data_IF_329376719324
#
_entry.id   IF_329376719324
#
_cell.length_a   1.000
_cell.length_b   1.000
_cell.length_c   1.000
_cell.angle_alpha   90.00
_cell.angle_beta   90.00
_cell.angle_gamma   90.00
#
_symmetry.space_group_name_H-M   'P 1'
#
loop_
_entity.id
_entity.type
_entity.pdbx_description
1 polymer ?
#
# COMPACT_ATOMS: atom_id res chain seq x y z
N UNK A 1 11.29 0.74 3.03
CA UNK A 1 10.76 -0.18 3.74
C UNK A 1 10.99 -0.21 5.08
N UNK A 2 10.31 -0.18 5.79
CA UNK A 2 10.67 0.43 7.69
C UNK A 2 10.10 -0.37 8.40
N UNK A 3 10.97 -0.68 9.45
CA UNK A 3 9.91 -2.12 10.36
C UNK A 3 10.70 -1.72 11.90
N UNK A 4 10.13 -2.19 12.64
CA UNK A 4 10.32 -2.28 13.82
C UNK A 4 12.13 -2.81 13.76
N UNK A 5 12.93 -2.25 14.63
CA UNK A 5 14.37 -3.04 14.91
C UNK A 5 14.89 -3.60 16.49
N UNK A 6 13.41 -5.08 15.92
CA UNK A 6 13.63 -6.05 16.83
C UNK A 6 13.46 -7.20 15.90
N UNK A 7 14.18 -7.97 16.35
CA UNK A 7 13.88 -9.73 15.45
C UNK A 7 12.16 -10.29 15.52
N UNK A 8 11.58 -10.88 15.21
CA UNK A 8 10.28 -10.86 14.64
C UNK A 8 9.23 -10.97 13.63
N UNK A 9 8.24 -11.37 13.18
CA UNK A 9 7.73 -10.89 12.04
C UNK A 9 6.25 -10.52 12.90
N UNK A 10 6.37 -9.44 11.61
CA UNK A 10 5.52 -7.95 11.97
C UNK A 10 4.18 -8.19 11.08
N UNK A 11 3.03 -7.30 10.98
CA UNK A 11 1.74 -7.34 10.04
C UNK A 11 2.57 -5.98 9.43
N UNK A 12 2.06 -6.41 8.04
CA UNK A 12 2.53 -5.49 7.21
C UNK A 12 1.53 -3.77 6.53
N UNK A 13 2.02 -2.68 7.07
CA UNK A 13 1.57 -2.18 5.90
C UNK A 13 1.55 -1.27 4.57
N UNK A 14 1.12 -1.64 3.31
CA UNK A 14 1.59 -1.31 2.36
C UNK A 14 0.51 0.21 1.48
N UNK A 15 1.47 1.31 1.18
CA UNK A 15 1.29 2.12 0.56
C UNK A 15 1.58 2.28 -0.78
N UNK A 16 1.23 2.08 -2.31
CA UNK A 16 1.31 2.39 -3.24
C UNK A 16 1.11 3.39 -4.38
N UNK A 17 1.96 3.80 -4.88
CA UNK A 17 1.54 5.11 -5.83
C UNK A 17 2.36 5.60 -6.56
N UNK A 18 2.51 5.89 -7.89
CA UNK A 18 3.13 6.87 -8.68
C UNK A 18 4.10 7.56 -8.49
N UNK A 19 3.98 8.11 -7.00
CA UNK A 19 4.46 8.95 -6.46
C UNK A 19 5.88 9.30 -5.81
N UNK A 20 6.99 9.61 -5.78
CA UNK A 20 7.75 9.45 -5.54
C UNK A 20 8.15 8.45 -4.02
N UNK A 21 8.77 7.59 -3.83
CA UNK A 21 8.30 6.99 -2.47
C UNK A 21 9.65 7.86 -1.46
N UNK A 22 10.53 8.55 -2.05
CA UNK A 22 11.36 9.28 -1.15
C UNK A 22 10.87 10.95 -0.84
N UNK A 23 10.16 11.12 -1.50
CA UNK A 23 9.66 12.12 -0.87
C UNK A 23 8.64 11.45 0.03
N UNK A 24 8.13 10.64 0.08
CA UNK A 24 7.56 10.11 1.47
C UNK A 24 7.99 9.68 2.95
N UNK A 25 9.40 10.39 2.84
CA UNK A 25 10.28 9.58 3.76
C UNK A 25 10.96 11.52 4.71
N UNK A 26 9.97 12.20 4.14
CA UNK A 26 10.68 13.60 4.59
C UNK A 26 10.10 13.68 6.09
N UNK A 27 9.79 13.08 6.94
CA UNK A 27 9.19 13.05 8.73
C UNK A 27 8.84 14.30 8.86
N UNK A 28 8.13 15.17 8.21
CA UNK A 28 7.00 15.65 8.84
C UNK A 28 5.77 15.84 7.58
N UNK A 29 4.95 16.03 8.76
CA UNK A 29 3.72 16.10 7.85
C UNK A 29 3.48 17.25 7.18
N UNK A 30 3.78 16.81 6.15
CA UNK A 30 3.17 18.08 4.79
C UNK A 30 2.49 17.32 3.75
N UNK A 31 1.32 18.00 3.03
CA UNK A 31 -0.14 17.88 2.79
C UNK A 31 0.43 16.76 1.36
N UNK A 32 1.93 16.96 0.78
CA UNK A 32 2.12 16.22 0.12
C UNK A 32 2.49 14.49 0.65
N UNK A 33 2.95 14.84 1.69
CA UNK A 33 3.32 13.52 2.28
C UNK A 33 1.84 12.65 2.56
N UNK A 34 1.55 11.63 1.48
CA UNK A 34 0.38 10.69 1.49
C UNK A 34 0.35 9.20 1.67
N UNK A 35 1.35 8.73 1.95
CA UNK A 35 1.76 7.11 2.29
C UNK A 35 1.33 6.77 3.45
N UNK A 36 1.20 7.49 4.90
CA UNK A 36 0.64 7.42 5.83
C UNK A 36 2.35 7.83 7.15
N UNK A 37 1.85 7.53 8.26
CA UNK A 37 3.02 8.06 9.16
C UNK A 37 3.76 7.13 9.52
N UNK A 38 5.02 6.68 9.24
CA UNK A 38 5.87 5.93 9.31
C UNK A 38 6.18 5.73 10.43
N UNK A 39 6.92 6.79 11.15
CA UNK A 39 6.99 6.40 12.25
C UNK A 39 6.31 6.43 13.34
N UNK A 40 4.94 6.81 13.39
CA UNK A 40 3.35 6.48 14.11
C UNK A 40 3.64 5.09 14.55
N UNK A 41 3.63 3.80 12.68
CA UNK A 41 2.81 3.11 12.39
C UNK A 41 4.18 1.54 13.49
N UNK A 42 5.94 2.29 12.53
CA UNK A 42 6.91 1.92 13.37
C UNK A 42 6.95 1.33 14.72
N UNK A 43 6.66 2.43 15.25
CA UNK A 43 7.08 2.44 16.87
C UNK A 43 5.70 1.40 17.57
N UNK A 44 4.90 0.83 16.81
CA UNK A 44 3.48 0.38 17.05
C UNK A 44 3.69 -0.75 16.34
N UNK A 45 4.88 -1.73 16.26
CA UNK A 45 4.81 -3.31 15.61
C UNK A 45 4.49 -3.44 14.22
N UNK A 46 4.12 -2.12 13.89
CA UNK A 46 4.15 -2.60 12.06
C UNK A 46 5.14 -1.98 11.31
N UNK A 47 5.34 -2.98 10.02
CA UNK A 47 6.17 -2.98 9.02
C UNK A 47 5.67 -2.14 7.95
N UNK A 48 5.98 -0.98 7.72
CA UNK A 48 5.63 0.10 6.99
C UNK A 48 6.44 -0.19 5.19
N UNK A 49 5.50 -0.40 4.48
CA UNK A 49 6.34 -0.66 3.06
C UNK A 49 5.36 0.81 2.14
N UNK A 50 6.61 1.38 1.29
CA UNK A 50 5.93 2.37 0.37
C UNK A 50 6.40 2.01 -0.84
N UNK A 51 5.98 1.47 -1.97
CA UNK A 51 6.18 0.80 -3.20
C UNK A 51 5.50 1.84 -4.40
N UNK A 52 6.67 2.17 -5.71
CA UNK A 52 6.66 2.59 -6.81
C UNK A 52 6.07 1.93 -7.75
N UNK A 53 4.51 2.27 -7.82
CA UNK A 53 3.67 1.52 -9.12
C UNK A 53 4.92 1.33 -10.38
N UNK A 54 4.10 0.31 -11.15
CA UNK A 54 4.75 0.34 -12.62
C UNK A 54 5.10 1.16 -13.26
N UNK A 55 6.09 1.70 -14.48
CA UNK A 55 6.84 2.88 -14.74
C UNK A 55 7.11 4.03 -14.07
N UNK A 56 6.94 4.03 -13.09
CA UNK A 56 7.07 5.19 -12.06
C UNK A 56 8.55 5.23 -11.08
N UNK A 57 8.83 6.64 -11.14
CA UNK A 57 9.81 6.24 -9.54
C UNK A 57 11.06 5.34 -9.70
N UNK A 58 11.15 4.75 -10.40
CA UNK A 58 12.86 3.64 -10.44
C UNK A 58 11.97 2.13 -10.78
N UNK A 59 11.14 2.12 -10.56
CA UNK A 59 9.91 0.74 -11.15
C UNK A 59 9.94 1.26 -12.90
N UNK A 60 10.30 -0.06 -13.08
CA UNK A 60 10.54 -0.34 -14.89
C UNK A 60 9.42 -0.43 -15.47
N UNK A 61 9.36 -0.64 -17.43
CA UNK A 61 7.85 -0.55 -17.08
C UNK A 61 7.04 0.86 -17.78
N UNK A 62 5.60 0.70 -18.13
CA UNK A 62 4.86 1.47 -18.76
C UNK A 62 3.75 1.52 -17.43
N UNK A 63 3.83 3.11 -17.23
CA UNK A 63 2.60 3.59 -16.20
C UNK A 63 1.50 3.61 -17.17
N UNK A 64 0.51 3.40 -16.41
CA UNK A 64 -1.51 3.28 -16.91
C UNK A 64 -2.19 3.30 -15.47
N UNK A 65 -3.40 4.18 -15.61
CA UNK A 65 -3.99 4.43 -15.07
C UNK A 65 -5.01 3.49 -14.69
N UNK A 66 -5.09 2.39 -13.48
CA UNK A 66 -6.01 1.69 -13.34
C UNK A 66 -6.58 0.48 -13.85
N UNK A 67 -5.60 -0.06 -14.62
CA UNK A 67 -5.98 -1.16 -16.01
C UNK A 67 -5.66 -2.29 -15.21
N UNK A 68 -6.22 -2.87 -16.21
CA UNK A 68 -5.95 -4.01 -15.65
C UNK A 68 -4.44 -4.73 -14.95
N UNK A 69 -3.13 -4.60 -15.77
CA UNK A 69 -2.15 -4.61 -15.35
C UNK A 69 -1.82 -3.96 -13.64
N UNK A 70 -2.04 -2.52 -13.87
CA UNK A 70 -1.93 -1.89 -12.63
C UNK A 70 -2.56 -2.72 -11.08
N UNK A 71 -3.89 -2.92 -11.54
CA UNK A 71 -4.30 -4.16 -10.80
C UNK A 71 -3.90 -5.38 -10.16
N UNK A 72 -3.21 -5.50 -11.34
CA UNK A 72 -2.35 -7.14 -10.68
C UNK A 72 -0.94 -6.92 -9.90
N UNK A 73 -0.09 -5.57 -10.35
CA UNK A 73 0.62 -5.43 -10.22
C UNK A 73 0.49 -5.08 -8.12
N UNK A 74 -0.53 -4.21 -8.03
CA UNK A 74 -0.77 -4.03 -6.95
C UNK A 74 -1.21 -5.65 -5.69
N UNK A 75 -1.73 -6.72 -6.62
CA UNK A 75 -1.75 -7.88 -6.46
C UNK A 75 -0.78 -9.31 -5.68
N UNK A 76 0.26 -8.57 -6.87
CA UNK A 76 1.47 -9.19 -6.75
C UNK A 76 2.29 -8.28 -5.55
N UNK A 77 2.31 -7.22 -5.36
CA UNK A 77 3.15 -6.76 -4.20
C UNK A 77 2.79 -6.64 -3.00
N UNK A 78 1.04 -7.28 -2.97
CA UNK A 78 0.61 -7.41 -1.49
C UNK A 78 1.20 -8.92 -1.44
N UNK A 79 1.18 -9.97 -2.19
CA UNK A 79 1.54 -11.00 -1.93
C UNK A 79 2.69 -11.48 -1.90
N UNK A 80 3.78 -10.57 -2.54
CA UNK A 80 5.52 -10.69 -2.51
C UNK A 80 5.85 -10.19 -0.51
N UNK A 81 4.94 -8.77 -0.42
CA UNK A 81 4.96 -8.50 0.75
C UNK A 81 4.77 -9.62 2.24
N UNK A 82 3.19 -10.30 1.78
CA UNK A 82 3.06 -11.05 2.95
C UNK A 82 4.28 -12.19 2.62
N UNK A 83 5.11 -12.72 2.04
CA UNK A 83 5.84 -13.59 1.58
C UNK A 83 7.29 -13.56 2.28
N UNK A 84 7.86 -12.20 2.30
CA UNK A 84 8.71 -11.55 3.42
C UNK A 84 9.26 -12.13 4.67
N UNK A 85 10.51 -12.87 4.69
CA UNK A 85 10.63 -13.53 6.08
C UNK A 85 10.04 -12.53 7.55
N UNK A 86 10.02 -11.14 7.27
CA UNK A 86 9.71 -10.62 8.51
C UNK A 86 8.42 -9.75 8.65
N UNK A 87 7.53 -10.65 7.45
CA UNK A 87 5.93 -9.94 7.45
C UNK A 87 4.79 -11.62 8.17
N UNK A 88 4.28 -11.18 8.81
CA UNK A 88 3.57 -11.90 9.64
C UNK A 88 2.56 -13.04 8.73
N UNK A 89 1.98 -12.16 7.37
CA UNK A 89 1.66 -12.78 6.59
C UNK A 89 0.20 -11.94 6.53
N UNK A 90 0.13 -10.81 7.24
CA UNK A 90 -0.81 -10.22 7.34
C UNK A 90 -1.28 -8.50 6.98
N UNK A 91 -1.52 -8.32 5.59
CA UNK A 91 -1.10 -7.33 4.74
C UNK A 91 -2.32 -6.32 4.90
N UNK A 92 -2.20 -5.21 5.45
CA UNK A 92 -3.27 -3.65 5.50
C UNK A 92 -2.64 -2.95 4.12
N UNK A 93 -3.21 -2.47 3.90
CA UNK A 93 -2.81 -0.95 2.93
C UNK A 93 -3.64 0.38 3.44
N UNK A 94 -2.47 1.06 3.23
CA UNK A 94 -3.36 2.77 3.86
C UNK A 94 -2.71 3.92 2.64
N UNK A 95 -3.16 4.74 3.26
CA UNK A 95 -3.05 6.37 2.36
C UNK A 95 -3.63 7.10 2.07
N UNK A 96 -3.73 8.29 1.10
CA UNK A 96 -4.57 9.29 1.27
C UNK A 96 -4.32 9.19 -0.40
N UNK A 97 -5.13 9.90 -1.44
CA UNK A 97 -5.69 9.89 -3.01
C UNK A 97 -5.13 9.02 -3.93
N UNK A 98 -3.97 8.62 -4.44
CA UNK A 98 -3.83 7.83 -5.65
C UNK A 98 -3.24 6.55 -4.66
N UNK A 99 -2.44 6.77 -3.46
CA UNK A 99 -2.75 5.55 -2.64
C UNK A 99 -4.04 4.87 -1.94
N UNK A 100 -4.93 6.03 -1.63
CA UNK A 100 -6.19 5.50 -1.55
C UNK A 100 -7.01 5.19 -2.90
N UNK A 101 -6.99 5.03 -3.61
CA UNK A 101 -7.27 4.62 -4.85
C UNK A 101 -6.72 3.09 -5.18
N UNK A 102 -5.84 3.11 -5.57
CA UNK A 102 -4.69 1.40 -5.09
C UNK A 102 -5.11 0.45 -4.25
N UNK A 103 -5.47 1.38 -3.19
CA UNK A 103 -6.33 0.18 -1.97
C UNK A 103 -7.34 -0.58 -2.64
N UNK A 104 -8.42 0.49 -3.14
CA UNK A 104 -9.77 -0.18 -4.30
C UNK A 104 -9.86 -1.11 -5.03
N UNK A 105 -8.21 -0.48 -5.89
CA UNK A 105 -7.94 -1.30 -6.93
C UNK A 105 -7.50 -2.72 -6.86
N UNK A 106 -6.45 -3.00 -5.31
CA UNK A 106 -6.02 -4.00 -5.10
C UNK A 106 -7.29 -5.08 -4.59
N UNK A 107 -7.82 -4.52 -3.99
CA UNK A 107 -9.13 -5.36 -3.21
C UNK A 107 -9.85 -5.56 -4.37
N UNK A 108 -10.16 -5.23 -5.70
CA UNK A 108 -10.78 -6.12 -6.48
C UNK A 108 -10.28 -7.28 -7.07
N UNK A 109 -8.92 -6.87 -7.01
CA UNK A 109 -8.18 -8.94 -7.20
C UNK A 109 -8.06 -9.98 -5.97
N UNK A 110 -8.46 -8.79 -4.95
CA UNK A 110 -8.83 -10.02 -3.69
C UNK A 110 -7.57 -10.82 -3.40
N UNK A 111 -6.25 -10.89 -3.08
CA UNK A 111 -4.98 -11.23 -2.68
C UNK A 111 -5.41 -12.00 -0.70
N UNK A 112 -5.27 -12.97 -1.54
CA UNK A 112 -5.22 -13.59 -0.23
C UNK A 112 -5.19 -13.43 1.34
N UNK A 113 -3.99 -12.52 1.13
CA UNK A 113 -2.87 -11.87 2.65
C UNK A 113 -3.28 -10.41 2.67
N UNK A 114 -4.06 -9.69 1.88
CA UNK A 114 -5.05 -8.34 2.19
C UNK A 114 -6.02 -8.79 3.13
N UNK A 115 -5.30 -8.14 4.83
CA UNK A 115 -6.76 -8.17 5.28
C UNK A 115 -7.66 -7.11 5.87
N UNK A 116 -6.72 -5.85 5.77
CA UNK A 116 -7.81 -4.50 5.65
C UNK A 116 -7.47 -3.72 4.78
N UNK A 117 -7.85 -2.05 4.22
CA UNK A 117 -7.55 -1.20 3.69
C UNK A 117 -8.70 -0.26 4.22
N UNK A 118 -7.51 0.93 4.39
CA UNK A 118 -7.96 2.41 4.54
C UNK A 118 -8.09 3.42 3.93
N UNK A 119 -9.48 3.31 2.63
CA UNK A 119 -9.09 4.30 1.74
C UNK A 119 -9.26 5.93 1.76
N UNK A 120 -8.71 6.26 2.49
CA UNK A 120 -9.17 8.13 2.82
C UNK A 120 -8.78 9.07 1.61
N UNK A 121 -10.41 9.72 1.61
CA UNK A 121 -10.53 10.30 0.86
C UNK A 121 -10.15 10.18 -0.77
N UNK A 122 -10.70 8.59 -1.22
CA UNK A 122 -10.65 8.12 -2.61
C UNK A 122 -11.89 8.46 -2.72
N UNK A 123 -11.76 8.85 -4.51
CA UNK A 123 -13.05 9.20 -5.03
C UNK A 123 -13.76 7.66 -5.06
N UNK A 124 -15.42 8.18 -5.12
CA UNK A 124 -16.11 6.74 -5.53
C UNK A 124 -15.70 6.18 -6.88
N UNK A 125 -14.85 4.77 -6.37
CA UNK A 125 -14.50 3.80 -8.16
C UNK A 125 -15.80 3.81 -8.88
N UNK A 126 -15.33 4.12 -10.12
CA UNK A 126 -16.67 3.93 -11.11
C UNK A 126 -17.35 2.13 -11.20
N UNK A 127 -18.82 1.59 -11.27
CA UNK A 127 -19.74 0.98 -11.39
C UNK A 127 -19.76 -0.52 -10.51
N UNK A 128 -19.24 -0.94 -9.80
CA UNK A 128 -19.20 -1.87 -8.97
C UNK A 128 -18.98 -1.53 -7.56
N UNK A 129 -19.75 -1.48 -6.68
CA UNK A 129 -19.42 -1.34 -5.43
C UNK A 129 -19.09 -2.50 -4.52
N UNK A 130 -17.99 -2.48 -4.37
CA UNK A 130 -16.83 -3.40 -3.43
C UNK A 130 -17.78 -3.97 -1.86
N UNK A 131 -18.32 -4.52 -1.54
CA UNK A 131 -18.71 -4.91 -0.29
C UNK A 131 -17.18 -4.84 0.88
N UNK A 132 -17.05 -4.16 1.46
CA UNK A 132 -16.08 -4.12 2.48
C UNK A 132 -16.54 -4.68 3.43
N UNK A 133 -16.74 -6.02 3.93
CA UNK A 133 -16.89 -6.46 4.80
C UNK A 133 -15.80 -6.37 6.14
N UNK A 134 -15.81 -5.45 6.33
CA UNK A 134 -15.32 -5.43 8.13
C UNK A 134 -15.47 -6.21 8.82
N UNK A 135 -14.51 -7.58 9.40
CA UNK A 135 -14.58 -8.78 9.90
C UNK A 135 -14.46 -7.78 11.64
#
# INVERSE_FOLDING_TARGET
MHRPDSDGRFPALLAASPYPRQMQDFGAPAGFIEAGATDFWVSRGYAHVIANLRGTCGSGGTFSFFDAQERQDLYDVVEWVAAQPWCDGNVGMIGISYFAMSQLEAAVERPPHLKAIFPWRSPPTSTREPTITAC
#
